data_IF_649339589359
#
_entry.id   IF_649339589359
#
_cell.length_a   1.000
_cell.length_b   1.000
_cell.length_c   1.000
_cell.angle_alpha   90.00
_cell.angle_beta   90.00
_cell.angle_gamma   90.00
#
_symmetry.space_group_name_H-M   'P 1'
#
loop_
_entity.id
_entity.type
_entity.pdbx_description
1 polymer ?
#
# COMPACT_ATOMS: atom_id res chain seq x y z
N UNK A 1 -16.96 12.34 8.06
CA UNK A 1 -17.06 11.67 6.82
C UNK A 1 -17.57 11.87 6.02
N UNK A 2 -17.86 12.25 4.51
CA UNK A 2 -18.78 13.05 3.55
C UNK A 2 -19.83 12.02 3.45
N UNK A 3 -21.49 13.46 2.74
CA UNK A 3 -22.68 12.45 3.02
C UNK A 3 -22.59 11.52 1.64
N UNK A 4 -23.31 10.74 1.95
CA UNK A 4 -23.56 9.27 1.19
C UNK A 4 -23.71 9.15 0.14
N UNK A 5 -24.06 11.04 -0.65
CA UNK A 5 -23.93 11.14 -2.20
C UNK A 5 -22.99 11.49 -2.74
N UNK A 6 -22.14 11.56 -1.92
CA UNK A 6 -20.42 12.85 -2.15
C UNK A 6 -19.69 11.59 -2.44
N UNK A 7 -18.67 11.40 -2.95
CA UNK A 7 -17.75 11.01 -2.69
C UNK A 7 -16.82 11.20 -1.20
N UNK A 8 -16.62 9.80 -1.00
CA UNK A 8 -15.82 10.16 0.03
C UNK A 8 -14.14 10.90 -0.03
N UNK A 9 -14.05 12.01 0.34
CA UNK A 9 -12.40 12.59 -0.06
C UNK A 9 -11.54 12.48 1.78
N UNK A 10 -10.91 11.39 1.37
CA UNK A 10 -9.60 11.32 2.82
C UNK A 10 -8.94 12.59 3.06
N UNK A 11 -9.14 13.48 3.93
CA UNK A 11 -7.46 14.35 4.27
C UNK A 11 -6.86 13.86 4.85
N UNK A 12 -5.64 13.26 4.44
CA UNK A 12 -4.32 12.57 4.49
C UNK A 12 -3.36 14.17 5.40
N UNK A 13 -3.41 14.32 6.94
CA UNK A 13 -2.40 15.23 6.88
C UNK A 13 -1.65 14.48 8.49
N UNK A 14 -0.36 14.56 7.52
CA UNK A 14 0.70 14.24 8.57
C UNK A 14 0.81 14.84 10.10
N UNK A 15 0.47 14.29 10.72
CA UNK A 15 -0.10 14.64 12.85
C UNK A 15 -0.84 14.92 12.92
N UNK A 16 -2.12 15.14 12.39
CA UNK A 16 -3.27 15.37 12.64
C UNK A 16 -4.28 14.85 13.49
N UNK A 17 -3.92 13.68 12.08
CA UNK A 17 -5.45 11.97 12.33
C UNK A 17 -4.98 11.06 13.51
N UNK A 18 -3.94 10.62 14.12
CA UNK A 18 -3.65 9.87 14.77
C UNK A 18 -3.11 10.44 16.46
N UNK A 19 -2.61 11.79 16.82
CA UNK A 19 -2.69 11.88 18.04
C UNK A 19 -4.18 12.37 18.41
N UNK A 20 -5.01 12.63 18.31
CA UNK A 20 -6.85 13.09 18.44
C UNK A 20 -7.29 12.18 17.97
N UNK A 21 -7.06 10.71 17.38
CA UNK A 21 -7.92 9.57 17.81
C UNK A 21 -7.94 8.62 18.39
N UNK A 22 -5.95 8.36 18.64
CA UNK A 22 -5.70 6.86 19.04
C UNK A 22 -4.44 7.34 20.04
N UNK A 23 -4.52 8.70 20.60
CA UNK A 23 -3.80 8.62 22.03
C UNK A 23 -2.34 8.60 21.61
N UNK A 24 -1.69 8.89 19.74
CA UNK A 24 -0.69 8.37 19.07
C UNK A 24 0.19 9.70 19.17
N UNK A 25 1.25 10.23 19.24
CA UNK A 25 1.77 11.22 18.23
C UNK A 25 2.17 10.47 17.10
N UNK A 26 2.67 11.50 16.33
CA UNK A 26 3.10 11.01 14.59
C UNK A 26 4.58 10.55 14.72
N UNK A 27 5.33 10.77 15.76
CA UNK A 27 6.68 10.82 15.81
C UNK A 27 7.14 8.98 16.48
N UNK A 28 5.71 9.10 17.65
CA UNK A 28 5.49 7.66 18.21
C UNK A 28 4.84 6.40 16.95
N UNK A 29 4.07 6.45 16.12
CA UNK A 29 3.34 6.57 14.68
C UNK A 29 4.80 5.78 14.14
N UNK A 30 5.56 6.70 13.79
CA UNK A 30 6.65 6.70 12.77
C UNK A 30 7.91 5.59 13.54
N UNK A 31 8.01 5.46 14.89
CA UNK A 31 8.68 4.85 15.52
C UNK A 31 8.66 3.16 15.33
N UNK A 32 6.57 3.30 15.60
CA UNK A 32 5.86 2.03 15.39
C UNK A 32 6.19 1.20 14.30
N UNK A 33 5.58 1.69 13.41
CA UNK A 33 5.48 1.15 12.04
C UNK A 33 6.82 0.41 11.67
N UNK A 34 7.10 -1.24 11.92
CA UNK A 34 8.13 -1.70 11.42
C UNK A 34 8.81 -1.36 10.32
N UNK A 35 10.10 -0.41 10.54
CA UNK A 35 10.99 -0.93 9.02
C UNK A 35 12.04 -1.45 8.74
N UNK A 36 11.57 -1.74 7.35
CA UNK A 36 13.21 -1.71 6.74
C UNK A 36 12.32 -0.90 5.73
N UNK A 37 13.19 -0.22 4.72
CA UNK A 37 13.29 0.64 3.38
C UNK A 37 12.11 0.20 2.51
N UNK A 38 11.69 -1.41 2.64
CA UNK A 38 11.59 -1.88 1.52
C UNK A 38 9.27 -2.03 2.07
N UNK A 39 9.61 -1.56 3.55
CA UNK A 39 8.32 -2.36 4.36
C UNK A 39 7.23 -0.88 3.93
N UNK A 40 7.60 0.48 3.71
CA UNK A 40 6.83 1.37 3.49
C UNK A 40 5.64 1.32 1.81
N UNK A 41 6.40 0.82 1.09
CA UNK A 41 6.20 1.11 -0.21
C UNK A 41 5.14 -0.14 -0.15
N UNK A 42 3.80 0.56 -0.84
CA UNK A 42 2.36 -0.03 -1.50
C UNK A 42 1.83 0.64 -1.87
N UNK A 43 0.49 -0.74 -2.17
CA UNK A 43 -0.57 0.01 -2.93
C UNK A 43 -1.50 0.36 -2.57
N UNK A 44 -2.65 1.71 -2.44
CA UNK A 44 -3.63 1.64 -1.05
C UNK A 44 -4.86 0.91 -1.03
N UNK A 45 -4.97 0.88 0.03
CA UNK A 45 -5.66 -0.63 0.67
C UNK A 45 -5.15 -2.34 0.05
N UNK A 46 -4.46 -1.93 -0.13
CA UNK A 46 -4.09 -3.91 -0.89
C UNK A 46 -4.37 -5.37 0.35
N UNK A 47 -5.41 -4.97 1.23
CA UNK A 47 -5.63 -5.99 1.73
C UNK A 47 -7.13 -6.79 1.50
N UNK A 48 -7.45 -5.27 1.01
CA UNK A 48 -9.00 -5.73 0.82
C UNK A 48 -9.04 -6.85 -0.55
N UNK A 49 -10.02 -7.03 -0.64
CA UNK A 49 -10.44 -8.17 -1.76
C UNK A 49 -10.54 -7.19 -3.08
N UNK A 50 -10.93 -6.46 -3.20
CA UNK A 50 -11.42 -4.65 -3.75
C UNK A 50 -10.27 -3.62 -4.12
N UNK A 51 -9.14 -3.91 -3.94
CA UNK A 51 -8.55 -2.80 -3.84
C UNK A 51 -8.26 -1.78 -4.73
N UNK A 52 -8.62 -0.35 -4.62
CA UNK A 52 -8.75 0.55 -5.39
C UNK A 52 -8.29 0.60 -6.79
N UNK A 53 -8.95 0.88 -8.00
CA UNK A 53 -8.72 0.73 -9.10
C UNK A 53 -7.56 1.91 -9.76
N UNK A 54 -7.38 3.54 -8.48
CA UNK A 54 -6.99 4.44 -8.90
C UNK A 54 -6.94 5.16 -7.91
N UNK A 55 -5.75 6.14 -7.50
CA UNK A 55 -6.12 7.25 -6.36
C UNK A 55 -5.58 8.60 -7.38
N UNK A 56 -6.64 9.56 -6.71
CA UNK A 56 -6.55 11.16 -7.01
C UNK A 56 -5.50 11.65 -5.60
N UNK A 57 -4.86 12.36 -5.60
CA UNK A 57 -4.01 12.94 -4.49
C UNK A 57 -3.92 14.52 -4.63
N UNK A 58 -4.40 15.25 -4.20
CA UNK A 58 -4.35 16.86 -4.27
C UNK A 58 -3.73 17.47 -3.07
N UNK A 59 -2.34 18.12 -3.09
CA UNK A 59 -1.80 19.19 -2.47
C UNK A 59 -2.42 20.50 -1.81
N UNK A 60 -2.92 20.41 -0.51
CA UNK A 60 -3.28 21.76 0.01
C UNK A 60 -2.14 22.70 0.43
N UNK A 61 -1.62 21.87 1.44
CA UNK A 61 -0.32 22.41 1.60
C UNK A 61 0.89 21.53 1.79
N UNK A 62 2.20 21.92 1.15
CA UNK A 62 3.62 21.18 1.35
C UNK A 62 4.84 21.87 1.93
N UNK A 63 5.24 21.47 2.90
CA UNK A 63 6.47 21.98 2.97
C UNK A 63 7.45 22.64 2.02
N UNK A 64 7.94 23.85 2.19
CA UNK A 64 9.58 23.88 1.15
C UNK A 64 10.46 23.30 0.18
N UNK A 65 10.38 21.92 0.88
CA UNK A 65 11.77 21.12 1.17
C UNK A 65 11.17 19.80 1.86
N UNK A 66 11.71 18.89 1.26
CA UNK A 66 11.14 17.82 1.09
C UNK A 66 9.59 17.08 1.36
N UNK A 67 8.83 15.99 1.50
CA UNK A 67 7.55 16.05 1.43
C UNK A 67 7.30 15.21 0.21
N UNK A 68 8.24 14.66 -0.60
CA UNK A 68 8.17 14.14 -1.82
C UNK A 68 7.12 12.64 -1.61
N UNK A 69 6.56 12.58 -2.90
CA UNK A 69 5.77 10.75 -2.74
C UNK A 69 6.81 10.29 -3.98
N UNK A 70 7.05 9.22 -3.57
CA UNK A 70 7.82 7.96 -4.94
C UNK A 70 6.41 7.35 -5.39
N UNK A 71 6.84 6.61 -6.76
CA UNK A 71 5.91 5.95 -7.19
C UNK A 71 6.66 4.81 -7.88
N UNK A 72 6.49 3.62 -7.75
CA UNK A 72 7.06 2.44 -8.45
C UNK A 72 5.81 1.73 -9.49
N UNK A 73 6.97 1.63 -11.13
CA UNK A 73 5.59 0.68 -12.09
C UNK A 73 6.43 -0.57 -11.80
N UNK A 74 4.97 -1.51 -11.28
CA UNK A 74 4.98 -2.70 -11.12
C UNK A 74 5.19 -3.38 -12.35
N UNK A 75 4.42 -3.35 -13.62
CA UNK A 75 4.39 -3.94 -14.52
C UNK A 75 5.59 -4.20 -14.91
N UNK A 76 6.73 -2.84 -14.83
CA UNK A 76 8.18 -2.52 -15.40
C UNK A 76 8.71 -3.29 -14.40
N UNK A 77 8.58 -3.76 -13.36
CA UNK A 77 9.46 -4.31 -12.49
C UNK A 77 9.32 -5.87 -12.52
N UNK A 78 7.98 -6.84 -13.05
CA UNK A 78 8.11 -7.47 -13.51
C UNK A 78 8.51 -7.90 -15.03
N UNK A 79 8.51 -7.13 -15.51
CA UNK A 79 9.15 -7.09 -16.89
C UNK A 79 10.48 -7.38 -16.87
N UNK A 80 11.54 -6.83 -15.97
CA UNK A 80 12.40 -6.60 -15.66
C UNK A 80 13.00 -7.92 -14.59
N UNK A 81 12.08 -8.67 -14.21
CA UNK A 81 12.31 -10.37 -14.06
C UNK A 81 13.37 -10.82 -14.75
N UNK A 82 13.80 -12.03 -14.39
CA UNK A 82 14.07 -13.22 -15.35
C UNK A 82 13.61 -14.39 -15.27
N UNK A 83 13.12 -14.86 -16.65
CA UNK A 83 12.20 -15.77 -17.24
C UNK A 83 11.93 -16.91 -15.81
N UNK A 84 13.07 -17.70 -15.29
CA UNK A 84 12.79 -18.65 -14.34
C UNK A 84 12.19 -17.79 -12.88
N UNK A 85 12.52 -16.62 -12.67
CA UNK A 85 12.02 -16.33 -11.52
C UNK A 85 10.87 -15.64 -11.72
N UNK A 86 10.32 -15.20 -13.17
CA UNK A 86 9.32 -14.73 -13.39
C UNK A 86 7.89 -15.60 -13.31
N UNK A 87 8.61 -16.99 -13.85
CA UNK A 87 7.71 -18.00 -13.84
C UNK A 87 7.38 -18.40 -12.53
N UNK A 88 8.29 -18.35 -11.72
CA UNK A 88 7.91 -19.05 -10.56
C UNK A 88 7.20 -17.95 -9.35
N UNK A 89 7.15 -16.40 -9.72
CA UNK A 89 6.55 -15.70 -9.27
C UNK A 89 4.99 -15.92 -9.72
N UNK A 90 4.71 -16.28 -11.32
CA UNK A 90 3.56 -16.33 -11.13
C UNK A 90 2.27 -17.34 -10.80
N UNK A 91 3.64 -18.43 -10.00
CA UNK A 91 2.70 -19.02 -8.77
C UNK A 91 2.69 -18.87 -7.68
N UNK A 92 3.19 -18.09 -6.78
CA UNK A 92 3.09 -17.30 -5.74
C UNK A 92 1.84 -16.57 -5.54
N UNK A 93 1.15 -16.83 -3.91
CA UNK A 93 -0.16 -16.19 -3.90
C UNK A 93 0.59 -15.82 -1.99
N UNK A 94 -0.03 -14.22 -2.25
CA UNK A 94 0.56 -14.32 -0.53
C UNK A 94 -0.51 -13.39 -0.09
N UNK A 95 -0.80 -13.94 1.43
CA UNK A 95 -2.03 -12.85 2.30
C UNK A 95 -1.34 -11.51 2.49
N UNK A 96 -2.43 -10.91 1.86
CA UNK A 96 -2.03 -9.21 2.84
C UNK A 96 -3.23 -8.76 3.48
N UNK A 97 -2.93 -8.47 4.43
CA UNK A 97 -3.63 -8.56 6.00
C UNK A 97 -3.47 -6.94 6.42
N UNK A 98 -4.54 -6.25 7.24
CA UNK A 98 -4.02 -5.13 7.74
C UNK A 98 -3.50 -5.16 9.09
N UNK A 99 -2.50 -4.13 9.20
CA UNK A 99 -1.80 -4.29 10.40
C UNK A 99 -0.38 -4.87 10.45
N UNK A 100 -0.19 -5.43 9.80
CA UNK A 100 1.15 -5.90 9.83
C UNK A 100 2.55 -5.87 10.25
N UNK A 101 2.56 -4.66 9.78
CA UNK A 101 3.69 -3.51 9.88
C UNK A 101 3.49 -2.83 11.51
N UNK A 102 2.62 -3.37 12.33
CA UNK A 102 2.10 -1.79 13.49
C UNK A 102 3.06 -3.27 14.57
N UNK A 103 3.77 -2.42 15.83
CA UNK A 103 4.47 -2.74 17.18
C UNK A 103 3.39 -2.59 18.02
N UNK A 104 2.75 -3.46 18.81
CA UNK A 104 1.88 -3.06 19.89
C UNK A 104 2.51 -2.18 20.68
N UNK A 105 1.74 -1.30 21.74
CA UNK A 105 2.53 -1.16 23.20
C UNK A 105 1.59 -2.37 24.37
N UNK A 106 2.78 -2.63 25.57
CA UNK A 106 2.61 -3.17 26.25
C UNK A 106 1.09 -2.51 27.09
N UNK A 107 -0.30 -3.08 27.07
CA UNK A 107 -1.43 -2.55 28.04
C UNK A 107 -2.59 -2.92 26.97
N UNK A 108 -3.15 -1.56 26.69
CA UNK A 108 -4.49 -0.82 26.52
C UNK A 108 -3.99 -0.49 24.88
N UNK A 109 -3.45 -1.02 24.02
CA UNK A 109 -3.43 -0.36 23.02
C UNK A 109 -4.45 0.12 21.96
N UNK A 110 -5.27 1.28 21.66
CA UNK A 110 -6.50 1.71 21.05
C UNK A 110 -5.90 1.42 19.76
N UNK A 111 -5.24 1.66 19.38
CA UNK A 111 -5.03 1.40 17.68
C UNK A 111 -5.12 0.15 17.69
N UNK A 112 -4.02 -0.67 18.16
CA UNK A 112 -4.38 -2.20 17.80
C UNK A 112 -6.02 -2.69 18.08
N UNK A 113 -6.21 -2.14 19.11
CA UNK A 113 -8.03 -2.66 19.12
C UNK A 113 -8.89 -2.38 17.77
N UNK A 114 -8.45 -1.09 17.71
CA UNK A 114 -9.67 -0.70 16.16
C UNK A 114 -8.79 -1.36 14.90
N UNK A 115 -7.47 -1.84 14.98
CA UNK A 115 -7.12 -2.60 14.10
C UNK A 115 -7.50 -4.20 13.89
N UNK A 116 -7.67 -4.11 15.28
CA UNK A 116 -8.58 -5.92 14.92
C UNK A 116 -9.64 -5.99 15.35
N UNK A 117 -10.29 -5.14 15.30
CA UNK A 117 -12.20 -4.71 15.55
C UNK A 117 -12.14 -4.66 13.99
N UNK A 118 -11.26 -4.22 13.06
CA UNK A 118 -11.52 -3.95 11.77
C UNK A 118 -10.29 -4.78 10.63
N UNK A 119 -10.10 -5.83 11.59
CA UNK A 119 -9.34 -6.94 10.72
C UNK A 119 -9.69 -7.26 9.20
N UNK A 120 -8.80 -6.70 8.38
CA UNK A 120 -9.15 -6.81 7.03
C UNK A 120 -8.11 -8.41 6.35
N UNK A 121 -7.87 -9.27 5.65
CA UNK A 121 -7.22 -9.80 5.02
C UNK A 121 -7.38 -10.92 3.77
N UNK A 122 -6.43 -10.57 2.94
CA UNK A 122 -7.19 -11.09 1.66
C UNK A 122 -6.17 -11.88 0.58
N UNK A 123 -6.35 -13.09 0.53
CA UNK A 123 -4.99 -13.81 -0.19
C UNK A 123 -5.22 -13.33 -1.64
N UNK A 124 -4.38 -13.02 -2.53
CA UNK A 124 -3.83 -12.28 -3.82
C UNK A 124 -2.90 -13.13 -4.44
N UNK A 125 -2.99 -13.48 -5.74
CA UNK A 125 -1.77 -13.49 -6.56
C UNK A 125 -0.60 -12.43 -6.58
N UNK A 126 0.70 -12.87 -6.28
CA UNK A 126 2.03 -11.96 -5.94
C UNK A 126 2.10 -11.81 -7.72
N UNK A 127 1.27 -12.41 -8.88
CA UNK A 127 1.04 -11.63 -10.43
C UNK A 127 -0.05 -11.44 -10.68
N UNK A 128 -0.43 -10.54 -10.70
CA UNK A 128 -1.92 -10.31 -11.44
C UNK A 128 -2.14 -9.69 -12.63
N UNK A 129 -2.48 -10.22 -13.65
CA UNK A 129 -3.17 -9.44 -14.56
C UNK A 129 -4.02 -8.44 -14.48
N UNK A 130 -3.09 -7.18 -15.45
CA UNK A 130 -4.27 -5.79 -15.46
C UNK A 130 -5.69 -5.80 -16.06
N UNK A 131 -6.87 -5.80 -15.63
CA UNK A 131 -8.04 -5.75 -16.49
C UNK A 131 -8.03 -5.06 -17.68
N UNK A 132 -7.86 -3.84 -17.78
CA UNK A 132 -7.70 -3.27 -18.97
C UNK A 132 -6.75 -3.49 -20.04
N UNK A 133 -5.41 -3.31 -19.73
CA UNK A 133 -4.09 -3.69 -20.51
C UNK A 133 -3.47 -5.03 -20.98
N UNK A 134 -4.11 -5.70 -20.12
CA UNK A 134 -3.63 -7.25 -20.41
C UNK A 134 -2.08 -7.26 -19.44
N UNK A 135 -1.17 -6.14 -18.57
CA UNK A 135 -0.10 -7.13 -18.46
C UNK A 135 -0.14 -7.40 -17.56
N UNK A 136 0.79 -8.06 -17.09
CA UNK A 136 1.66 -8.93 -15.90
C UNK A 136 1.94 -7.91 -14.76
N UNK A 137 1.70 -7.87 -13.48
CA UNK A 137 1.69 -6.81 -12.78
C UNK A 137 2.51 -7.58 -11.33
N UNK A 138 3.53 -7.09 -10.83
CA UNK A 138 4.61 -7.65 -9.67
C UNK A 138 3.59 -6.77 -8.53
N UNK A 139 2.45 -7.55 -7.94
CA UNK A 139 1.34 -7.20 -7.11
C UNK A 139 1.85 -7.20 -5.68
N UNK A 140 2.92 -6.97 -5.37
CA UNK A 140 3.98 -7.04 -4.26
C UNK A 140 3.53 -5.69 -3.15
N UNK A 141 3.71 -6.04 -2.21
CA UNK A 141 3.02 -4.91 -1.13
C UNK A 141 3.91 -5.06 0.24
N UNK A 142 4.52 -4.19 0.29
CA UNK A 142 5.97 -4.02 1.50
C UNK A 142 4.66 -3.63 2.83
N UNK A 143 3.84 -3.11 2.89
CA UNK A 143 3.11 -3.15 3.82
C UNK A 143 2.44 -3.72 4.26
N UNK A 144 1.47 -4.49 3.49
CA UNK A 144 0.23 -5.15 3.56
C UNK A 144 0.80 -7.09 3.74
N UNK A 145 1.58 -7.23 3.20
CA UNK A 145 1.89 -8.76 2.77
C UNK A 145 2.31 -9.34 4.18
N UNK A 146 1.74 -9.97 4.56
CA UNK A 146 2.22 -10.96 6.11
C UNK A 146 3.38 -12.41 5.20
N UNK A 147 2.99 -12.84 4.55
CA UNK A 147 2.89 -14.46 4.49
C UNK A 147 2.95 -15.02 3.51
N UNK A 148 3.57 -15.43 2.11
CA UNK A 148 3.76 -16.04 1.46
C UNK A 148 2.83 -17.55 1.60
N UNK A 149 1.85 -17.67 0.71
CA UNK A 149 1.20 -19.55 0.86
C UNK A 149 2.15 -20.68 0.86
N UNK A 150 2.55 -21.82 1.11
CA UNK A 150 2.59 -22.85 1.06
C UNK A 150 4.54 -22.83 1.02
N UNK A 151 4.76 -22.19 1.81
CA UNK A 151 6.32 -22.02 1.98
C UNK A 151 6.34 -21.15 3.50
N UNK A 152 7.99 -22.28 3.85
CA UNK A 152 8.21 -21.40 5.30
C UNK A 152 8.11 -19.89 5.72
N UNK A 153 7.95 -19.36 6.82
CA UNK A 153 8.21 -18.51 7.01
C UNK A 153 9.62 -17.11 6.83
N UNK A 154 11.07 -18.02 6.86
CA UNK A 154 12.00 -17.80 6.10
C UNK A 154 11.77 -17.98 5.02
N UNK A 155 11.06 -18.39 4.03
CA UNK A 155 11.39 -18.31 3.20
C UNK A 155 10.22 -17.50 2.23
N UNK A 156 9.39 -17.64 2.72
CA UNK A 156 8.40 -16.08 2.53
C UNK A 156 9.14 -14.77 2.78
N UNK A 157 9.93 -14.37 3.69
CA UNK A 157 10.72 -13.43 3.88
C UNK A 157 12.02 -12.91 2.71
N UNK A 158 12.56 -14.23 2.53
CA UNK A 158 13.46 -13.91 1.59
C UNK A 158 12.92 -13.62 0.14
N UNK A 159 11.81 -14.46 -0.23
CA UNK A 159 11.33 -14.19 -1.45
C UNK A 159 10.64 -12.24 -1.54
N UNK A 160 9.76 -12.54 -0.41
CA UNK A 160 9.29 -10.98 -0.86
C UNK A 160 10.20 -10.01 0.00
N UNK A 161 11.45 -10.01 0.20
CA UNK A 161 12.58 -8.90 0.01
C UNK A 161 12.92 -8.74 -1.09
N UNK A 162 13.58 -10.05 -1.86
CA UNK A 162 13.73 -10.24 -3.14
C UNK A 162 12.82 -9.19 -4.50
N UNK A 163 11.60 -9.53 -4.14
CA UNK A 163 10.38 -9.38 -5.27
C UNK A 163 10.43 -7.62 -4.81
N UNK A 164 10.25 -7.10 -3.89
CA UNK A 164 10.12 -5.96 -3.18
C UNK A 164 11.44 -4.94 -3.75
N UNK A 165 12.80 -5.51 -3.36
CA UNK A 165 14.06 -5.34 -3.87
C UNK A 165 13.90 -4.33 -5.53
N UNK A 166 13.82 -5.86 -6.54
CA UNK A 166 13.15 -5.52 -7.77
C UNK A 166 12.20 -4.54 -7.90
N UNK A 167 10.91 -4.31 -7.69
CA UNK A 167 9.74 -3.67 -7.52
C UNK A 167 10.40 -2.19 -7.17
N UNK A 168 11.44 -1.96 -6.51
CA UNK A 168 11.93 -0.63 -5.79
C UNK A 168 12.95 -0.09 -6.58
N UNK A 169 13.52 -0.56 -7.58
CA UNK A 169 14.70 -0.23 -8.63
C UNK A 169 14.57 1.74 -8.81
N UNK A 170 15.40 2.38 -8.86
CA UNK A 170 15.12 3.68 -9.16
C UNK A 170 14.69 3.45 -10.44
N UNK A 171 14.97 2.48 -11.49
CA UNK A 171 14.60 2.53 -13.14
C UNK A 171 13.13 2.62 -13.20
N UNK A 172 12.61 1.79 -12.37
CA UNK A 172 11.33 1.67 -12.39
C UNK A 172 9.70 2.87 -11.42
N UNK A 173 11.42 3.83 -10.63
CA UNK A 173 10.42 4.93 -9.73
C UNK A 173 10.35 6.16 -10.44
N UNK A 174 9.37 6.74 -10.01
CA UNK A 174 9.20 8.35 -10.11
C UNK A 174 9.51 9.32 -9.18
N UNK A 175 10.01 10.24 -8.62
CA UNK A 175 9.77 10.87 -7.30
C UNK A 175 9.09 12.34 -7.97
N UNK A 176 8.33 12.84 -7.37
CA UNK A 176 7.19 13.51 -7.76
C UNK A 176 7.25 14.98 -6.61
N UNK A 177 7.86 15.96 -6.63
CA UNK A 177 7.99 17.26 -5.85
C UNK A 177 6.40 17.82 -6.01
N UNK A 178 6.10 17.92 -4.65
CA UNK A 178 4.57 18.34 -4.59
C UNK A 178 5.06 20.26 -4.88
N UNK A 179 4.21 20.95 -5.07
CA UNK A 179 3.34 22.44 -4.82
C UNK A 179 2.49 22.58 -4.51
N UNK A 180 1.71 23.49 -3.93
CA UNK A 180 0.34 23.51 -3.58
C UNK A 180 -0.37 23.82 -4.79
N UNK A 181 -1.80 22.70 -4.86
CA UNK A 181 -2.63 22.52 -6.17
C UNK A 181 -2.04 21.72 -6.83
N UNK A 182 -0.74 20.98 -6.91
CA UNK A 182 -0.55 20.13 -7.41
C UNK A 182 -1.58 18.73 -7.24
N UNK A 183 -2.04 18.01 -8.94
CA UNK A 183 -2.35 16.71 -8.51
C UNK A 183 -1.64 15.84 -8.75
N UNK A 184 -1.61 14.71 -8.00
CA UNK A 184 -1.11 12.99 -9.09
C UNK A 184 -2.55 12.21 -9.23
N UNK A 185 -2.57 11.56 -10.35
CA UNK A 185 -3.22 10.29 -9.82
C UNK A 185 -2.44 9.38 -10.78
N UNK A 186 -2.97 7.87 -10.15
CA UNK A 186 -1.94 6.85 -10.67
C UNK A 186 -3.22 5.75 -10.41
N UNK A 187 -2.63 4.70 -11.25
CA UNK A 187 -2.95 3.32 -11.25
C UNK A 187 -2.63 2.75 -10.26
N UNK A 188 -3.14 2.44 -9.27
CA UNK A 188 -3.01 1.44 -8.18
C UNK A 188 -3.09 0.23 -8.52
N UNK A 189 -4.01 -0.24 -9.72
CA UNK A 189 -3.55 -1.57 -10.01
C UNK A 189 -2.08 -2.01 -10.74
N UNK A 190 -1.15 -1.07 -10.63
CA UNK A 190 -0.06 -0.84 -11.12
C UNK A 190 1.04 -0.73 -11.14
N UNK A 191 0.58 0.10 -9.57
CA UNK A 191 1.73 0.90 -8.66
C UNK A 191 1.83 0.68 -7.34
N UNK A 192 3.29 0.79 -6.63
CA UNK A 192 3.04 0.63 -5.60
C UNK A 192 4.03 2.41 -4.97
N UNK A 193 3.56 2.83 -4.07
CA UNK A 193 4.45 4.46 -3.57
C UNK A 193 4.67 4.26 -2.02
N UNK A 194 5.31 5.24 -1.77
CA UNK A 194 6.70 5.76 -0.64
C UNK A 194 5.80 6.78 -0.86
N UNK A 195 5.05 7.34 0.81
CA UNK A 195 5.18 8.37 1.67
C UNK A 195 6.11 9.16 1.59
N UNK A 196 6.01 10.27 1.88
CA UNK A 196 7.71 10.59 2.96
C UNK A 196 7.75 10.22 4.22
N UNK A 197 9.47 10.40 4.20
CA UNK A 197 9.37 10.60 5.76
C UNK A 197 11.00 11.23 6.66
N UNK A 198 10.98 12.51 5.48
CA UNK A 198 12.02 13.52 5.32
C UNK A 198 11.14 15.22 5.59
N UNK A 199 10.07 14.92 6.04
CA UNK A 199 9.25 16.49 6.05
C UNK A 199 8.60 16.37 7.69
N UNK A 200 8.66 15.50 8.90
CA UNK A 200 8.51 15.62 10.17
C UNK A 200 9.25 16.48 11.18
N UNK A 201 10.46 16.81 10.60
CA UNK A 201 11.05 17.40 11.53
C UNK A 201 11.02 19.12 10.79
N UNK A 202 10.11 19.56 9.94
CA UNK A 202 10.44 20.76 9.55
C UNK A 202 8.96 21.47 10.39
N UNK A 203 8.49 20.79 10.88
CA UNK A 203 6.97 21.75 11.57
C UNK A 203 6.16 22.13 10.65
N UNK A 204 6.03 22.16 9.93
CA UNK A 204 4.84 22.40 8.25
C UNK A 204 4.58 20.92 8.56
N UNK A 205 2.97 21.21 8.39
CA UNK A 205 1.87 20.34 7.80
C UNK A 205 1.79 20.22 6.23
N UNK A 206 1.86 18.80 6.22
CA UNK A 206 1.94 18.12 5.04
C UNK A 206 0.01 17.74 4.78
N UNK A 207 -0.88 18.57 3.95
CA UNK A 207 -1.91 18.43 4.02
C UNK A 207 -2.21 18.11 2.62
N UNK A 208 -2.90 16.53 2.09
CA UNK A 208 -3.30 16.17 0.84
C UNK A 208 -4.89 16.08 1.33
N UNK A 209 -5.39 16.17 -0.01
CA UNK A 209 -6.92 15.46 -0.41
C UNK A 209 -6.79 14.35 -1.29
N UNK A 210 -7.58 13.29 -0.49
CA UNK A 210 -7.44 11.57 -1.68
C UNK A 210 -8.93 11.32 -1.94
N UNK A 211 -8.95 10.29 -3.02
CA UNK A 211 -9.98 10.43 -3.31
C UNK A 211 -9.86 8.93 -4.29
N UNK A 212 -10.42 7.74 -4.03
CA UNK A 212 -9.62 6.67 -4.58
C UNK A 212 -10.95 6.14 -4.99
N UNK A 213 -11.27 5.45 -6.34
CA UNK A 213 -11.85 4.81 -7.29
C UNK A 213 -11.67 3.76 -7.05
N UNK A 214 -13.14 3.00 -7.24
CA UNK A 214 -13.37 1.37 -6.99
C UNK A 214 -12.71 0.92 -7.77
N UNK A 215 -12.37 -0.32 -7.16
CA UNK A 215 -11.61 -1.52 -8.06
C UNK A 215 -12.13 -2.76 -8.37
N UNK A 216 -11.45 -3.62 -8.88
CA UNK A 216 -12.21 -4.92 -9.20
C UNK A 216 -11.40 -6.05 -8.02
N UNK A 217 -11.79 -7.24 -8.41
CA UNK A 217 -11.16 -8.34 -7.61
C UNK A 217 -9.57 -8.95 -8.58
N UNK A 218 -8.40 -8.90 -7.75
CA UNK A 218 -7.08 -8.90 -8.42
C UNK A 218 -7.44 -10.52 -9.11
N UNK A 219 -6.83 -10.86 -9.98
CA UNK A 219 -6.98 -12.03 -10.68
C UNK A 219 -5.86 -12.73 -11.34
N UNK A 220 -5.43 -13.69 -11.29
CA UNK A 220 -3.87 -14.50 -11.20
C UNK A 220 -3.71 -14.51 -12.72
N UNK A 221 -2.17 -15.31 -12.85
CA UNK A 221 -1.92 -15.22 -14.33
C UNK A 221 -2.57 -17.12 -14.45
N UNK A 222 -2.92 -17.02 -13.72
CA UNK A 222 -3.79 -18.92 -13.41
C UNK A 222 -5.37 -18.24 -13.77
N UNK A 223 -5.77 -17.39 -14.17
CA UNK A 223 -6.96 -17.46 -13.98
C UNK A 223 -7.56 -17.48 -12.60
N UNK A 224 -7.59 -17.54 -11.70
CA UNK A 224 -7.82 -17.37 -10.63
C UNK A 224 -7.83 -16.45 -9.47
N UNK A 225 -9.38 -15.92 -9.19
CA UNK A 225 -9.51 -14.46 -8.54
C UNK A 225 -8.84 -14.44 -7.04
N UNK A 226 -8.67 -13.63 -6.35
CA UNK A 226 -7.60 -13.06 -4.94
C UNK A 226 -9.30 -13.77 -4.33
N UNK A 227 -8.81 -14.45 -2.90
CA UNK A 227 -9.70 -14.80 -2.04
C UNK A 227 -10.02 -14.35 -0.56
N UNK A 228 -11.29 -13.71 -0.06
CA UNK A 228 -10.63 -13.28 1.44
C UNK A 228 -10.87 -14.05 2.13
N UNK A 229 -9.95 -13.63 3.01
CA UNK A 229 -9.57 -14.61 4.82
C UNK A 229 -9.90 -14.09 5.74
N UNK A 230 -10.67 -12.66 6.29
CA UNK A 230 -11.21 -12.36 6.81
C UNK A 230 -12.02 -10.83 6.49
N UNK A 231 -12.78 -10.27 6.86
CA UNK A 231 -13.38 -9.40 6.88
C UNK A 231 -13.74 -8.64 5.56
N UNK A 232 -13.55 -9.08 4.52
CA UNK A 232 -13.07 -8.08 3.03
C UNK A 232 -14.49 -8.85 2.06
N UNK A 233 -15.61 -7.89 1.66
CA UNK A 233 -16.58 -8.52 0.93
C UNK A 233 -16.13 -7.85 -0.48
N UNK A 234 -16.60 -8.01 -1.73
CA UNK A 234 -16.24 -7.49 -3.03
C UNK A 234 -17.68 -6.30 -2.91
N UNK A 235 -17.34 -4.99 -3.14
CA UNK A 235 -18.25 -4.41 -3.47
C UNK A 235 -18.43 -3.32 -2.18
N UNK A 236 -18.32 -3.93 -0.83
CA UNK A 236 -18.59 -3.27 0.38
C UNK A 236 -17.00 -2.32 0.68
N UNK A 237 -17.47 -1.62 0.64
CA UNK A 237 -16.62 -0.27 1.00
C UNK A 237 -16.67 0.29 2.41
#
# INVERSE_FOLDING_TARGET
ASPPDVPEVETTADRLELGGRFGMDHDEWLRRRRHSLLRGWHCDHGARIDPPAATILRAESVPPYGGDTTWSNLAAAYAGLSAPVRAFADTLRAEHRLGVGYQPRPGDDAYVRHLLEHQIATVHPLVRVHPETGERVLFVNGYYVEQIEDVSRAESQALLEMLLEQAVRPEYTVRFRWEPGSVAFWDNRATVHLAPADNAHLGVPRIMHRVMLHGEVPVGVDGRPSEPATGSEPGRW
#
